data_IF_065934756318
#
_entry.id   IF_065934756318
#
_cell.length_a   1.000
_cell.length_b   1.000
_cell.length_c   1.000
_cell.angle_alpha   90.00
_cell.angle_beta   90.00
_cell.angle_gamma   90.00
#
_symmetry.space_group_name_H-M   'P 1'
#
loop_
_entity.id
_entity.type
_entity.pdbx_description
1 polymer ?
#
# COMPACT_ATOMS: atom_id res chain seq x y z
N UNK A 1 -0.37 -10.71 -7.46
CA UNK A 1 -0.70 -9.27 -7.75
C UNK A 1 0.37 -9.17 -8.84
N UNK A 2 -1.15 -8.29 -9.86
CA UNK A 2 0.07 -7.66 -10.99
C UNK A 2 0.24 -6.31 -10.46
N UNK A 3 1.99 -6.05 -10.38
CA UNK A 3 2.64 -5.02 -10.39
C UNK A 3 1.95 -3.41 -11.03
N UNK A 4 1.71 -2.41 -10.59
CA UNK A 4 0.63 -1.67 -11.06
C UNK A 4 1.86 -0.46 -10.75
N UNK A 5 2.08 0.80 -11.45
CA UNK A 5 2.95 2.23 -11.07
C UNK A 5 2.54 3.53 -11.16
N UNK A 6 2.69 4.17 -10.05
CA UNK A 6 1.93 5.48 -10.27
C UNK A 6 2.09 6.09 -11.18
N UNK A 7 1.21 7.28 -11.22
CA UNK A 7 1.32 8.52 -12.27
C UNK A 7 1.39 9.44 -12.39
N UNK A 8 1.33 9.78 -11.25
CA UNK A 8 1.73 11.21 -10.13
C UNK A 8 2.79 10.86 -9.00
N UNK A 9 3.31 12.00 -7.78
CA UNK A 9 3.64 11.76 -6.68
C UNK A 9 2.69 11.19 -5.90
N UNK A 10 1.63 11.55 -5.85
CA UNK A 10 0.40 11.55 -4.58
C UNK A 10 -0.47 10.20 -4.56
N UNK A 11 -0.48 9.74 -6.11
CA UNK A 11 -1.57 8.77 -6.27
C UNK A 11 -0.79 7.21 -6.15
N UNK A 12 -0.08 7.07 -4.81
CA UNK A 12 0.76 5.99 -4.70
C UNK A 12 0.00 4.58 -4.29
N UNK A 13 -0.91 5.56 -3.09
CA UNK A 13 -1.91 4.70 -2.61
C UNK A 13 -2.94 4.13 -3.89
N UNK A 14 -3.48 4.90 -5.06
CA UNK A 14 -4.42 4.47 -5.87
C UNK A 14 -3.89 2.87 -6.44
N UNK A 15 -2.70 3.20 -6.67
CA UNK A 15 -1.92 2.32 -7.90
C UNK A 15 -1.67 0.99 -6.81
N UNK A 16 -1.41 1.58 -5.58
CA UNK A 16 -1.69 -0.20 -4.23
C UNK A 16 -2.95 -0.68 -4.31
N UNK A 17 -3.96 0.22 -4.60
CA UNK A 17 -5.45 -0.49 -4.31
C UNK A 17 -5.51 -0.95 -5.48
N UNK A 18 -5.38 -0.83 -6.87
CA UNK A 18 -5.74 -1.24 -7.86
C UNK A 18 -4.82 -2.66 -7.99
N UNK A 19 -3.53 -2.84 -7.32
CA UNK A 19 -2.24 -3.91 -7.04
C UNK A 19 -3.18 -4.80 -6.11
N UNK A 20 -3.55 -5.14 -5.21
CA UNK A 20 -4.60 -5.54 -4.40
C UNK A 20 -5.94 -6.16 -4.93
N UNK A 21 -6.65 -5.05 -5.21
CA UNK A 21 -8.22 -5.50 -5.63
C UNK A 21 -8.08 -6.54 -6.95
N UNK A 22 -6.79 -5.88 -7.65
CA UNK A 22 -6.69 -7.04 -8.64
C UNK A 22 -7.56 -6.47 -10.16
N UNK A 23 -7.04 -4.45 -10.27
CA UNK A 23 -7.90 -3.99 -11.24
C UNK A 23 -7.16 -2.79 -12.04
N UNK A 24 -7.68 -2.52 -13.12
CA UNK A 24 -6.63 -1.67 -13.51
C UNK A 24 -6.67 0.05 -12.61
N UNK A 25 -5.52 0.27 -12.98
CA UNK A 25 -5.33 1.60 -12.50
C UNK A 25 -6.54 2.69 -12.51
N UNK A 26 -6.91 2.93 -13.94
CA UNK A 26 -8.17 4.09 -14.26
C UNK A 26 -9.07 3.19 -13.23
N UNK A 27 -9.47 2.47 -13.21
CA UNK A 27 -10.64 1.62 -12.81
C UNK A 27 -10.27 2.16 -11.20
N UNK A 28 -9.67 2.09 -10.53
CA UNK A 28 -9.35 2.53 -8.85
C UNK A 28 -9.10 3.73 -8.90
N UNK A 29 -8.62 4.61 -10.06
CA UNK A 29 -8.59 5.77 -9.86
C UNK A 29 -9.94 6.89 -9.77
N UNK A 30 -10.83 6.13 -10.45
CA UNK A 30 -12.52 6.39 -10.84
C UNK A 30 -13.04 6.54 -9.50
N UNK A 31 -12.97 5.17 -8.58
CA UNK A 31 -12.85 5.16 -7.19
C UNK A 31 -12.56 6.03 -6.01
N UNK A 32 -11.22 6.52 -6.18
CA UNK A 32 -10.42 6.78 -5.32
C UNK A 32 -10.40 8.99 -6.07
N UNK A 33 -10.95 8.91 -6.58
CA UNK A 33 -10.95 10.74 -7.00
C UNK A 33 -12.02 11.40 -6.27
N UNK A 34 -12.92 10.82 -5.57
CA UNK A 34 -13.39 11.64 -4.47
C UNK A 34 -12.37 11.79 -3.22
N UNK A 35 -11.94 10.92 -2.82
CA UNK A 35 -11.04 10.73 -1.19
C UNK A 35 -9.57 11.09 -1.75
N UNK A 36 -8.91 11.21 -2.45
CA UNK A 36 -7.69 11.89 -3.14
C UNK A 36 -7.50 13.05 -2.34
N UNK A 37 -6.76 13.77 -1.07
CA UNK A 37 -6.33 14.63 -1.06
C UNK A 37 -5.08 15.33 -1.71
N UNK A 38 -4.74 16.64 -1.83
CA UNK A 38 -3.43 17.16 -2.03
C UNK A 38 -2.64 16.57 -1.57
N UNK A 39 -2.18 15.77 0.06
CA UNK A 39 -1.21 15.27 0.35
C UNK A 39 -1.00 13.94 0.23
N UNK A 40 -2.37 13.31 -0.88
CA UNK A 40 -2.31 12.08 -1.33
C UNK A 40 -3.59 11.07 -0.27
N UNK A 41 -3.19 9.47 -0.20
CA UNK A 41 -4.61 9.35 0.41
C UNK A 41 -4.34 9.14 1.77
N UNK A 42 -5.17 8.93 2.68
CA UNK A 42 -4.94 8.80 3.81
C UNK A 42 -5.44 7.20 4.16
N UNK A 43 -5.48 6.58 5.48
CA UNK A 43 -5.91 5.10 5.67
C UNK A 43 -7.23 5.07 5.45
N UNK A 44 -7.74 5.44 6.19
CA UNK A 44 -9.40 5.31 6.30
C UNK A 44 -9.99 5.31 4.76
N UNK A 45 -9.34 7.23 3.90
CA UNK A 45 -9.70 6.73 2.00
C UNK A 45 -9.32 5.48 1.50
N UNK A 46 -7.98 5.32 1.72
CA UNK A 46 -7.82 3.91 1.47
C UNK A 46 -8.55 2.46 1.86
N UNK A 47 -9.02 2.60 2.52
CA UNK A 47 -10.03 1.41 3.59
C UNK A 47 -11.41 1.47 2.53
N UNK A 48 -11.72 2.62 2.84
CA UNK A 48 -13.14 2.93 1.82
C UNK A 48 -13.19 2.68 0.36
N UNK A 49 -11.71 3.00 0.00
CA UNK A 49 -11.80 2.18 -1.72
C UNK A 49 -11.49 0.99 -1.48
N UNK A 50 -10.59 0.04 -1.19
CA UNK A 50 -10.44 -1.06 -0.88
C UNK A 50 -11.88 -2.03 -0.60
N UNK A 51 -12.19 -1.19 0.40
CA UNK A 51 -13.68 -1.96 0.45
C UNK A 51 -14.74 -1.79 -0.50
N UNK A 52 -15.29 -0.77 -1.41
CA UNK A 52 -15.34 -0.23 -2.59
C UNK A 52 -15.27 -1.34 -3.71
N UNK A 53 -14.01 -1.48 -4.06
CA UNK A 53 -13.44 -2.06 -5.10
C UNK A 53 -13.18 -3.37 -5.06
N UNK A 54 -13.31 -4.48 -3.89
CA UNK A 54 -13.27 -5.44 -3.49
C UNK A 54 -14.51 -6.23 -2.91
N UNK A 55 -15.51 -5.15 -2.25
CA UNK A 55 -16.62 -5.97 -1.43
C UNK A 55 -16.61 -6.56 -0.02
N UNK A 56 -15.10 -6.47 0.60
CA UNK A 56 -15.06 -7.16 1.48
C UNK A 56 -14.10 -6.10 2.37
N UNK A 57 -14.50 -5.79 4.13
CA UNK A 57 -13.82 -5.42 4.94
C UNK A 57 -11.93 -5.38 5.03
N UNK A 58 -11.20 -3.83 4.95
CA UNK A 58 -9.96 -4.66 4.76
C UNK A 58 -9.40 -4.03 6.11
N UNK A 59 -9.24 -4.50 7.57
CA UNK A 59 -8.83 -4.12 8.91
C UNK A 59 -7.46 -3.51 9.02
N UNK A 60 -7.52 -2.34 9.94
CA UNK A 60 -5.90 -1.87 10.15
C UNK A 60 -5.60 -2.57 11.37
N UNK A 61 -4.12 -2.67 10.84
CA UNK A 61 -3.35 -2.74 12.12
C UNK A 61 -2.98 -1.61 13.43
N UNK A 62 -2.32 -2.29 14.29
CA UNK A 62 -1.80 -0.76 15.01
C UNK A 62 -0.73 -0.79 14.94
N UNK A 63 0.12 0.76 14.85
CA UNK A 63 1.46 0.77 14.35
C UNK A 63 2.61 -0.10 14.97
N UNK A 64 3.43 -0.30 14.45
CA UNK A 64 4.79 -0.89 14.89
C UNK A 64 6.08 -0.28 14.72
N UNK A 65 6.20 0.85 14.16
CA UNK A 65 7.19 1.96 13.98
C UNK A 65 8.80 0.86 14.14
N UNK A 66 8.71 0.34 13.46
CA UNK A 66 9.81 -1.13 13.27
C UNK A 66 10.43 -0.73 11.42
N UNK A 67 11.66 -0.63 11.19
CA UNK A 67 12.11 -1.15 9.88
C UNK A 67 10.90 -2.29 9.05
N UNK A 68 10.83 -2.24 7.68
CA UNK A 68 10.03 -2.76 6.96
C UNK A 68 10.72 -4.66 7.00
N UNK A 69 11.89 -4.38 6.94
CA UNK A 69 13.11 -5.30 6.72
C UNK A 69 12.77 -6.22 8.18
N UNK A 70 12.46 -5.55 9.63
CA UNK A 70 12.27 -6.33 10.71
C UNK A 70 10.59 -6.28 10.66
N UNK A 71 9.62 -5.98 9.75
CA UNK A 71 8.44 -6.06 10.30
C UNK A 71 7.69 -7.70 9.49
N UNK A 72 7.30 -8.62 10.52
CA UNK A 72 6.52 -9.59 10.42
C UNK A 72 4.95 -9.22 9.48
N UNK A 73 5.16 -9.47 7.99
CA UNK A 73 4.30 -9.14 7.00
C UNK A 73 3.60 -10.17 7.25
N UNK A 74 2.29 -9.76 7.21
CA UNK A 74 1.04 -10.62 6.93
C UNK A 74 1.08 -11.69 5.40
N UNK A 75 0.77 -12.94 5.93
CA UNK A 75 1.27 -13.95 4.49
C UNK A 75 0.23 -13.80 3.50
N UNK A 76 -0.91 -12.97 3.50
CA UNK A 76 -2.04 -12.56 2.81
C UNK A 76 -1.78 -11.15 2.11
N UNK A 77 -2.00 -10.46 0.91
CA UNK A 77 -2.13 -9.41 0.18
C UNK A 77 -2.18 -8.29 0.93
N UNK A 78 -1.27 -7.44 1.56
CA UNK A 78 -1.79 -6.35 2.27
C UNK A 78 -0.80 -4.95 1.81
N UNK A 79 -1.26 -3.61 2.08
CA UNK A 79 -1.30 -2.58 1.61
C UNK A 79 -0.42 -2.26 3.26
N UNK A 80 0.79 -1.32 2.98
CA UNK A 80 1.84 -1.16 4.04
C UNK A 80 2.26 0.62 3.62
N UNK A 81 1.69 1.44 4.77
CA UNK A 81 2.13 2.50 4.96
C UNK A 81 3.76 2.34 5.40
N UNK A 82 4.69 3.00 4.40
CA UNK A 82 6.14 3.21 4.92
C UNK A 82 6.60 4.42 4.94
N UNK A 83 7.60 5.40 6.22
CA UNK A 83 7.85 6.06 5.79
C UNK A 83 9.09 6.74 6.66
N UNK A 84 10.19 7.25 6.04
CA UNK A 84 11.65 7.68 6.30
C UNK A 84 11.41 8.42 7.39
N UNK A 85 12.50 8.63 8.57
CA UNK A 85 12.40 9.29 10.04
C UNK A 85 12.27 10.39 9.56
N UNK A 86 12.89 11.16 8.59
CA UNK A 86 12.66 12.60 8.37
C UNK A 86 11.40 13.11 7.72
N UNK A 87 10.39 12.06 6.95
CA UNK A 87 9.35 12.88 6.67
C UNK A 87 8.48 12.61 7.47
N UNK A 88 7.22 13.41 7.01
CA UNK A 88 5.96 13.58 7.81
C UNK A 88 4.70 12.43 7.20
N UNK A 89 5.20 12.17 5.55
CA UNK A 89 4.43 11.85 4.56
C UNK A 89 4.79 10.57 4.37
N UNK A 90 3.67 9.60 4.66
CA UNK A 90 3.74 8.03 4.36
C UNK A 90 3.93 7.70 2.32
N UNK A 91 4.26 6.56 2.54
CA UNK A 91 4.67 5.98 1.45
C UNK A 91 3.70 4.50 0.89
N UNK A 92 2.47 4.54 0.37
CA UNK A 92 1.68 3.46 -0.01
C UNK A 92 2.39 2.01 -0.74
N UNK A 93 2.88 0.99 0.20
CA UNK A 93 3.37 -0.57 -0.88
C UNK A 93 1.94 -1.18 -0.70
N UNK A 94 1.82 -2.34 -1.85
CA UNK A 94 1.51 -3.67 -1.57
C UNK A 94 2.69 -4.86 -1.41
N UNK A 95 2.08 -5.97 -0.55
CA UNK A 95 2.78 -7.14 -0.37
C UNK A 95 1.79 -7.93 -0.22
N UNK A 96 3.26 -9.29 -0.41
CA UNK A 96 2.05 -10.47 -0.78
C UNK A 96 2.85 -11.46 0.31
N UNK A 97 3.93 -10.98 1.27
CA UNK A 97 3.79 -11.70 2.53
C UNK A 97 5.67 -11.65 2.20
N UNK A 98 5.99 -11.91 1.00
CA UNK A 98 7.25 -12.15 0.60
C UNK A 98 8.08 -10.96 -0.37
N UNK A 99 7.31 -10.41 -0.80
CA UNK A 99 7.84 -9.31 -2.27
C UNK A 99 7.20 -8.10 -1.69
N UNK A 100 7.76 -7.22 -1.75
CA UNK A 100 7.18 -5.50 -2.27
C UNK A 100 6.86 -5.08 -3.49
N UNK A 101 5.75 -4.72 -3.64
CA UNK A 101 5.04 -4.16 -5.31
C UNK A 101 5.03 -2.37 -4.59
N UNK A 102 6.25 -1.87 -5.11
CA UNK A 102 6.19 -0.37 -4.64
C UNK A 102 5.76 0.33 -6.01
N UNK A 103 4.48 1.50 -6.35
CA UNK A 103 4.18 1.44 -6.95
C UNK A 103 5.10 3.06 -7.75
N UNK A 104 6.21 3.62 -7.11
CA UNK A 104 7.16 3.98 -7.15
C UNK A 104 8.27 3.96 -8.19
N UNK A 105 8.29 2.35 -8.78
CA UNK A 105 9.77 1.96 -8.81
C UNK A 105 9.01 1.04 -9.71
N UNK A 106 9.89 0.46 -10.81
CA UNK A 106 9.47 -0.63 -12.00
C UNK A 106 9.75 -1.84 -11.92
N UNK A 107 10.16 -2.28 -10.68
CA UNK A 107 10.18 -3.71 -10.47
C UNK A 107 9.76 -4.49 -8.76
N UNK A 108 9.62 -5.35 -8.97
CA UNK A 108 8.87 -6.30 -8.06
C UNK A 108 10.15 -6.69 -6.87
N UNK A 109 10.49 -6.44 -5.48
CA UNK A 109 11.35 -6.62 -4.51
C UNK A 109 10.98 -7.51 -3.93
N UNK A 110 11.88 -8.48 -3.57
CA UNK A 110 12.24 -9.67 -2.07
C UNK A 110 12.44 -8.46 -0.48
N UNK A 111 11.35 -8.12 0.03
CA UNK A 111 11.64 -7.82 1.13
C UNK A 111 12.96 -7.49 1.47
N UNK A 112 13.67 -8.37 1.92
CA UNK A 112 14.99 -8.11 1.84
C UNK A 112 16.09 -7.37 1.05
N UNK A 113 15.56 -7.11 -0.38
CA UNK A 113 16.36 -6.69 -0.94
C UNK A 113 16.08 -5.46 -1.53
N UNK A 114 14.40 -5.12 -1.06
CA UNK A 114 13.79 -3.78 -1.27
C UNK A 114 14.64 -2.37 -0.56
N UNK A 115 14.72 -1.50 -1.54
CA UNK A 115 15.66 -0.27 -1.02
C UNK A 115 15.10 0.21 0.05
N UNK A 116 13.73 0.36 -0.33
CA UNK A 116 13.43 1.21 1.38
C UNK A 116 13.09 0.24 2.49
N UNK A 117 13.75 -0.69 2.22
CA UNK A 117 13.56 -2.21 3.67
C UNK A 117 14.14 -1.51 4.80
N UNK A 118 14.58 -0.71 5.07
CA UNK A 118 14.87 0.68 6.49
C UNK A 118 13.91 1.46 6.70
N UNK A 119 12.69 2.18 5.72
CA UNK A 119 11.73 3.09 6.30
C UNK A 119 11.05 1.87 7.51
N UNK A 120 9.93 2.89 8.32
CA UNK A 120 9.19 2.34 9.13
C UNK A 120 8.11 2.35 8.60
N UNK A 121 7.93 0.53 9.17
CA UNK A 121 6.12 0.20 8.56
C UNK A 121 5.62 1.95 10.36
N UNK A 122 4.24 2.41 9.05
CA UNK A 122 3.38 2.97 10.14
C UNK A 122 2.32 2.48 10.49
N UNK A 123 1.80 1.74 9.15
CA UNK A 123 0.62 1.33 9.00
C UNK A 123 0.48 0.00 8.07
N UNK A 124 -0.66 -1.36 8.59
CA UNK A 124 -1.35 -2.05 8.05
C UNK A 124 -2.07 -2.23 7.53
N UNK A 125 -3.09 -2.19 6.30
CA UNK A 125 -4.18 -2.91 5.68
C UNK A 125 -4.34 -4.51 5.14
N UNK A 126 -5.02 -5.26 5.72
CA UNK A 126 -5.10 -6.40 5.38
C UNK A 126 -6.10 -6.69 4.83
N UNK A 127 -6.00 -7.56 4.24
CA UNK A 127 -7.01 -9.01 3.43
C UNK A 127 -7.03 -9.72 4.52
N UNK A 128 -8.60 -10.09 4.86
CA UNK A 128 -8.84 -11.36 6.07
C UNK A 128 -8.17 -12.12 5.21
N UNK A 129 -6.94 -12.99 5.95
CA UNK A 129 -6.62 -14.06 5.65
C UNK A 129 -7.74 -15.80 6.37
N UNK A 130 -7.94 -15.89 5.36
CA UNK A 130 -8.99 -17.04 6.14
C UNK A 130 -8.03 -18.28 6.17
#
# INVERSE_FOLDING_TARGET
MKHIRQRAVIDCGVATAAMLAGVSYTEAARVANRLLHEAGMGCAAFIEVMEALTGSAWPITRPVKRPLADHRLPTCPAAIVIRPDYRDYGHWVASDGTRVFDPAITRIYPVATYTKRHWKVIRTVVQYCS
#
